data_IF_410935038294
#
_entry.id   IF_410935038294
#
_cell.length_a   1.000
_cell.length_b   1.000
_cell.length_c   1.000
_cell.angle_alpha   90.00
_cell.angle_beta   90.00
_cell.angle_gamma   90.00
#
_symmetry.space_group_name_H-M   'P 1'
#
loop_
_entity.id
_entity.type
_entity.pdbx_description
1 polymer ?
#
# COMPACT_ATOMS: atom_id res chain seq x y z
N UNK A 1 -36.77 11.02 36.18
CA UNK A 1 -36.03 12.45 35.70
C UNK A 1 -34.34 12.13 36.11
N UNK A 2 -34.03 11.72 37.58
CA UNK A 2 -32.51 11.75 37.90
C UNK A 2 -32.14 10.52 37.35
N UNK A 3 -32.61 9.36 37.81
CA UNK A 3 -32.10 8.27 36.94
C UNK A 3 -31.76 8.62 35.85
N UNK A 4 -32.04 8.76 34.76
CA UNK A 4 -32.23 9.04 33.48
C UNK A 4 -30.97 9.87 32.98
N UNK A 5 -30.52 11.00 33.87
CA UNK A 5 -29.53 11.65 33.66
C UNK A 5 -28.20 11.36 33.79
N UNK A 6 -28.38 10.74 35.36
CA UNK A 6 -27.22 9.97 35.32
C UNK A 6 -26.60 8.42 34.68
N UNK A 7 -27.43 7.95 34.25
CA UNK A 7 -27.22 7.19 33.10
C UNK A 7 -26.50 7.70 31.93
N UNK A 8 -27.22 8.71 31.53
CA UNK A 8 -26.78 9.22 30.44
C UNK A 8 -25.36 9.99 30.18
N UNK A 9 -25.25 10.91 31.79
CA UNK A 9 -23.91 10.94 31.85
C UNK A 9 -22.99 9.88 31.84
N UNK A 10 -23.20 8.93 32.70
CA UNK A 10 -22.69 7.52 32.78
C UNK A 10 -21.84 7.28 31.31
N UNK A 11 -23.23 6.85 30.27
CA UNK A 11 -22.23 6.51 29.03
C UNK A 11 -21.29 7.76 28.11
N UNK A 12 -21.87 9.11 28.18
CA UNK A 12 -20.89 10.58 28.06
C UNK A 12 -19.56 9.90 28.52
N UNK A 13 -19.05 9.70 29.63
CA UNK A 13 -17.91 9.57 30.22
C UNK A 13 -17.39 8.19 29.57
N UNK A 14 -18.19 7.27 29.76
CA UNK A 14 -17.42 6.21 29.37
C UNK A 14 -17.26 6.47 27.50
N UNK A 15 -17.95 6.85 27.28
CA UNK A 15 -17.37 7.38 25.56
C UNK A 15 -16.14 8.41 25.44
N UNK A 16 -16.33 9.38 26.00
CA UNK A 16 -15.30 10.18 26.72
C UNK A 16 -13.98 9.66 26.30
N UNK A 17 -13.62 8.50 27.82
CA UNK A 17 -13.06 8.06 28.34
C UNK A 17 -11.90 6.60 27.58
N UNK A 18 -13.29 6.37 26.58
CA UNK A 18 -13.07 5.44 25.38
C UNK A 18 -12.21 5.82 24.05
N UNK A 19 -12.76 7.07 23.80
CA UNK A 19 -12.04 8.10 22.78
C UNK A 19 -10.56 8.47 23.06
N UNK A 20 -10.63 8.99 24.43
CA UNK A 20 -9.51 9.22 24.99
C UNK A 20 -8.30 7.90 24.76
N UNK A 21 -8.98 6.86 25.67
CA UNK A 21 -7.58 6.11 25.41
C UNK A 21 -7.56 5.71 23.86
N UNK A 22 -8.42 5.62 22.46
CA UNK A 22 -8.10 5.35 20.67
C UNK A 22 -7.36 6.40 20.76
N UNK A 23 -7.31 8.04 21.15
CA UNK A 23 -6.57 9.02 20.63
C UNK A 23 -5.01 8.91 21.18
N UNK A 24 -4.68 8.70 22.57
CA UNK A 24 -3.51 7.76 23.02
C UNK A 24 -2.55 7.00 22.68
N UNK A 25 -3.65 5.98 22.20
CA UNK A 25 -3.08 4.87 21.45
C UNK A 25 -2.76 4.96 19.78
N UNK A 26 -3.12 5.76 19.52
CA UNK A 26 -3.08 6.64 18.21
C UNK A 26 -1.55 7.21 18.04
N UNK A 27 -1.74 8.09 19.11
CA UNK A 27 -0.35 9.42 18.88
C UNK A 27 0.99 8.32 19.36
N UNK A 28 0.87 7.60 20.25
CA UNK A 28 2.33 6.64 20.73
C UNK A 28 2.33 5.73 19.34
N UNK A 29 1.59 5.52 17.99
CA UNK A 29 1.98 5.32 17.09
C UNK A 29 3.22 5.80 16.03
N UNK A 30 3.96 4.82 15.34
CA UNK A 30 4.63 5.73 14.25
C UNK A 30 3.92 6.29 13.44
N UNK A 31 4.30 7.24 12.57
CA UNK A 31 3.54 8.19 11.24
C UNK A 31 2.67 7.03 10.73
N UNK A 32 3.59 6.34 9.57
CA UNK A 32 2.64 5.60 8.80
C UNK A 32 1.76 4.41 9.42
N UNK A 33 1.75 4.31 10.62
CA UNK A 33 0.67 3.56 11.03
C UNK A 33 -0.69 4.66 12.07
N UNK A 34 -0.74 6.14 11.63
CA UNK A 34 -1.99 7.06 11.90
C UNK A 34 -2.59 7.16 11.01
N UNK A 35 -3.79 7.18 10.99
CA UNK A 35 -4.90 7.35 10.37
C UNK A 35 -4.59 8.34 8.86
N UNK A 36 -3.99 9.53 9.33
CA UNK A 36 -3.19 10.31 8.47
C UNK A 36 -1.93 10.71 8.64
N UNK A 37 -1.29 9.35 8.32
CA UNK A 37 0.38 9.97 8.35
C UNK A 37 0.41 9.23 6.59
N UNK A 38 1.88 9.36 6.58
CA UNK A 38 2.21 9.18 5.14
C UNK A 38 2.53 7.65 5.13
N UNK A 39 1.98 7.44 3.54
CA UNK A 39 2.57 5.62 3.69
C UNK A 39 4.16 5.70 3.61
N UNK A 40 4.29 4.64 4.68
CA UNK A 40 5.65 4.00 4.91
C UNK A 40 5.78 2.74 4.64
N UNK A 41 6.58 2.14 3.69
CA UNK A 41 6.58 0.89 2.76
C UNK A 41 7.20 0.14 3.39
N UNK A 42 8.49 0.83 4.61
CA UNK A 42 9.43 -0.04 5.58
C UNK A 42 8.50 -0.33 6.95
N UNK A 43 7.80 0.46 7.06
CA UNK A 43 6.49 -0.02 8.31
C UNK A 43 6.18 -1.65 8.36
N UNK A 44 6.88 -2.36 9.67
CA UNK A 44 6.49 -3.59 9.78
C UNK A 44 5.23 -4.15 9.81
N UNK A 45 4.80 -5.33 9.24
CA UNK A 45 3.25 -5.99 9.67
C UNK A 45 2.15 -5.05 8.61
N UNK A 46 1.19 -5.94 8.73
CA UNK A 46 -0.34 -5.66 8.12
C UNK A 46 -0.56 -4.70 9.28
N UNK A 47 -1.30 -3.12 9.10
CA UNK A 47 -1.97 -3.01 10.20
C UNK A 47 -2.94 -2.34 10.12
N UNK A 48 -3.99 -1.57 10.66
CA UNK A 48 -5.52 -1.27 10.31
C UNK A 48 -5.94 -0.63 9.51
N UNK A 49 -4.68 0.43 8.70
CA UNK A 49 -4.75 1.39 7.64
C UNK A 49 -4.09 1.22 6.85
N UNK A 50 -3.21 0.53 6.56
CA UNK A 50 -2.18 -0.10 5.50
C UNK A 50 -3.35 -0.04 4.00
N UNK A 51 -4.05 -0.73 3.90
CA UNK A 51 -4.69 -0.56 3.09
C UNK A 51 -5.80 0.68 2.44
N UNK A 52 -5.78 1.56 3.37
CA UNK A 52 -5.61 3.09 3.33
C UNK A 52 -4.77 3.77 2.48
N UNK A 53 -3.44 3.35 3.30
CA UNK A 53 -2.02 4.50 2.83
C UNK A 53 -2.31 3.79 1.24
N UNK A 54 -2.00 2.72 1.04
CA UNK A 54 -1.59 1.90 -0.27
C UNK A 54 -2.68 2.58 -1.43
N UNK A 55 -4.29 3.03 -1.13
CA UNK A 55 -5.03 3.19 -1.46
C UNK A 55 -4.88 4.84 -2.20
N UNK A 56 -4.43 5.36 -1.02
CA UNK A 56 -4.25 6.83 -1.22
C UNK A 56 -3.30 7.12 -2.15
N UNK A 57 -2.26 6.30 -2.36
CA UNK A 57 -0.86 6.42 -3.61
C UNK A 57 -1.56 6.50 -4.64
N UNK A 58 -2.75 5.70 -4.94
CA UNK A 58 -3.42 5.52 -6.32
C UNK A 58 -3.41 6.97 -7.01
N UNK A 59 -3.83 7.75 -5.76
CA UNK A 59 -4.60 9.54 -6.46
C UNK A 59 -3.44 10.25 -6.21
N UNK A 60 -2.54 10.56 -5.78
CA UNK A 60 -1.06 11.05 -5.46
C UNK A 60 0.01 10.69 -6.44
N UNK A 61 0.34 11.14 -7.22
CA UNK A 61 2.00 10.65 -7.99
C UNK A 61 3.07 10.54 -7.31
N UNK A 62 3.12 12.27 -6.91
CA UNK A 62 3.91 12.12 -5.88
C UNK A 62 4.63 11.98 -4.51
N UNK A 63 3.85 11.37 -3.57
CA UNK A 63 3.65 10.70 -2.31
C UNK A 63 4.09 9.25 -2.72
N UNK A 64 3.23 8.80 -3.82
CA UNK A 64 3.82 7.30 -3.84
C UNK A 64 5.23 7.40 -4.61
N UNK A 65 5.62 8.17 -5.29
CA UNK A 65 6.94 8.23 -5.55
C UNK A 65 7.84 8.48 -4.04
N UNK A 66 7.54 9.17 -3.64
CA UNK A 66 8.50 9.23 -2.28
C UNK A 66 8.18 8.26 -1.38
N UNK A 67 7.29 7.50 -1.16
CA UNK A 67 7.08 6.14 -0.55
C UNK A 67 7.89 5.41 -1.50
N UNK A 68 7.87 4.88 -2.19
CA UNK A 68 8.76 4.16 -3.17
C UNK A 68 10.29 4.34 -3.22
N UNK A 69 10.64 5.85 -2.95
CA UNK A 69 11.92 6.59 -2.84
C UNK A 69 12.64 5.83 -1.44
N UNK A 70 12.13 5.91 -0.40
CA UNK A 70 11.87 5.65 1.15
C UNK A 70 11.46 4.20 1.55
N UNK A 71 12.01 3.46 0.13
CA UNK A 71 11.70 1.75 0.82
C UNK A 71 13.04 1.15 -0.06
N UNK A 72 13.09 0.02 0.33
CA UNK A 72 14.31 -0.67 -0.36
C UNK A 72 14.20 -1.02 -1.60
N UNK A 73 12.90 -1.23 -2.05
CA UNK A 73 12.82 -1.67 -3.82
C UNK A 73 13.75 -0.79 -4.48
N UNK A 74 14.12 -1.45 -5.56
CA UNK A 74 15.19 -0.84 -7.09
C UNK A 74 14.46 -0.45 -7.85
N UNK A 75 14.21 0.71 -8.47
CA UNK A 75 13.22 0.70 -9.53
C UNK A 75 13.63 1.75 -10.53
N UNK A 76 13.39 2.19 -11.33
CA UNK A 76 13.26 2.97 -12.74
C UNK A 76 12.08 3.75 -13.10
N UNK A 77 12.46 5.17 -12.55
CA UNK A 77 10.62 5.45 -13.26
C UNK A 77 10.87 5.45 -14.75
N UNK A 78 9.38 5.46 -15.08
CA UNK A 78 9.19 4.87 -16.63
C UNK A 78 9.11 6.91 -16.83
N UNK A 79 8.71 6.75 -18.34
CA UNK A 79 8.13 8.33 -18.88
C UNK A 79 7.07 8.10 -19.14
N UNK A 80 5.82 9.24 -19.36
CA UNK A 80 5.04 9.39 -19.71
C UNK A 80 4.31 8.50 -20.18
N UNK A 81 3.16 8.00 -19.92
CA UNK A 81 2.24 6.89 -20.80
C UNK A 81 2.01 7.41 -22.22
N UNK A 82 2.47 6.52 -23.12
CA UNK A 82 2.39 7.35 -24.65
C UNK A 82 0.88 6.78 -24.92
N UNK A 83 -0.22 6.32 -24.26
CA UNK A 83 -1.56 6.64 -24.65
C UNK A 83 -1.95 8.04 -24.30
N UNK A 84 -2.69 7.66 -25.27
CA UNK A 84 -3.12 9.52 -25.08
C UNK A 84 -4.73 9.28 -24.47
N UNK A 85 -5.22 8.28 -24.45
CA UNK A 85 -6.77 8.36 -23.26
C UNK A 85 -6.20 8.09 -22.43
N UNK A 86 -6.94 8.53 -21.38
CA UNK A 86 -6.88 8.96 -19.95
C UNK A 86 -7.12 7.51 -19.36
N UNK A 87 -8.41 6.64 -20.09
CA UNK A 87 -8.26 5.66 -19.52
C UNK A 87 -6.67 4.37 -19.56
N UNK A 88 -6.16 4.61 -20.78
CA UNK A 88 -5.07 3.40 -20.61
C UNK A 88 -3.82 4.11 -20.26
N UNK A 89 -4.00 5.20 -19.37
CA UNK A 89 -2.95 5.97 -18.35
C UNK A 89 -2.21 5.55 -17.58
N UNK A 90 -1.06 4.95 -17.00
CA UNK A 90 -0.45 4.83 -15.93
C UNK A 90 -0.22 5.92 -14.58
N UNK A 91 -0.29 6.13 -14.01
CA UNK A 91 -0.08 7.83 -13.06
C UNK A 91 1.19 7.11 -12.13
N UNK A 92 2.55 7.91 -12.16
CA UNK A 92 3.94 7.54 -11.73
C UNK A 92 4.36 6.44 -12.39
N UNK A 93 4.66 5.90 -13.62
CA UNK A 93 5.40 4.39 -13.79
C UNK A 93 6.13 4.23 -13.38
N UNK A 94 6.88 3.00 -13.19
CA UNK A 94 8.14 2.78 -12.34
C UNK A 94 8.14 1.25 -13.27
N UNK A 95 9.16 0.61 -13.48
CA UNK A 95 9.97 -0.01 -13.78
C UNK A 95 10.79 -0.97 -12.81
N UNK A 96 10.44 -1.95 -11.97
CA UNK A 96 10.95 -2.66 -10.78
C UNK A 96 11.77 -3.62 -11.34
N UNK A 97 13.00 -3.48 -10.51
CA UNK A 97 14.47 -3.34 -11.16
C UNK A 97 14.93 -5.51 -9.67
N UNK A 98 14.62 -4.70 -9.03
CA UNK A 98 14.57 -5.82 -7.53
C UNK A 98 13.45 -4.98 -6.20
N UNK A 99 13.25 -6.27 -6.15
CA UNK A 99 12.00 -5.52 -4.58
C UNK A 99 12.61 -6.19 -3.51
N UNK A 100 12.01 -6.96 -2.33
CA UNK A 100 11.59 -8.14 -1.62
C UNK A 100 12.30 -9.68 -2.26
N UNK A 101 11.94 -9.46 -3.56
CA UNK A 101 12.58 -10.68 -4.38
C UNK A 101 13.34 -9.99 -5.68
N UNK A 102 13.65 -10.68 -6.29
CA UNK A 102 14.22 -10.97 -7.90
C UNK A 102 13.10 -10.40 -8.73
N UNK A 103 13.04 -9.73 -9.76
CA UNK A 103 12.18 -9.46 -10.88
C UNK A 103 12.75 -9.66 -11.73
N UNK A 104 12.32 -10.77 -12.89
CA UNK A 104 12.50 -11.17 -14.20
C UNK A 104 11.51 -10.70 -15.33
N UNK A 105 11.60 -9.94 -16.71
CA UNK A 105 10.99 -10.22 -17.41
C UNK A 105 11.32 -10.36 -19.12
N UNK A 106 10.77 -11.04 -19.77
CA UNK A 106 11.30 -10.59 -20.94
C UNK A 106 10.81 -9.78 -21.70
N UNK A 107 10.28 -8.94 -20.99
CA UNK A 107 10.19 -7.53 -21.96
C UNK A 107 9.86 -6.29 -21.31
N UNK A 108 10.41 -5.10 -21.83
CA UNK A 108 10.32 -3.68 -20.41
C UNK A 108 9.01 -3.34 -20.30
N UNK A 109 8.79 -3.80 -18.78
CA UNK A 109 7.09 -3.92 -18.02
C UNK A 109 7.49 -2.47 -17.41
N UNK A 110 6.25 -1.34 -17.04
CA UNK A 110 6.14 -0.86 -16.68
C UNK A 110 5.01 -1.17 -15.78
N UNK A 111 4.86 -0.65 -14.26
CA UNK A 111 3.83 -0.88 -13.21
C UNK A 111 3.68 0.54 -12.91
N UNK A 112 2.34 0.69 -12.45
CA UNK A 112 2.12 2.45 -11.39
C UNK A 112 2.82 1.85 -10.55
N UNK A 113 3.31 3.15 -10.08
CA UNK A 113 3.69 3.39 -8.70
C UNK A 113 2.97 2.58 -7.45
N UNK A 114 1.49 2.61 -7.47
CA UNK A 114 0.50 2.38 -6.33
C UNK A 114 0.66 0.54 -6.61
N UNK A 115 1.03 0.10 -7.86
CA UNK A 115 1.21 -1.52 -7.94
C UNK A 115 2.48 -1.87 -7.55
N UNK A 116 3.68 -0.84 -7.67
CA UNK A 116 5.07 -1.96 -7.27
C UNK A 116 4.39 -1.54 -5.94
N UNK A 117 4.17 -0.12 -5.20
CA UNK A 117 4.20 -0.16 -3.85
C UNK A 117 3.27 -1.43 -3.09
N UNK A 118 2.49 -1.56 -3.54
CA UNK A 118 1.43 -2.32 -3.04
C UNK A 118 2.33 -4.00 -3.16
N UNK A 119 2.73 -4.29 -4.05
CA UNK A 119 3.84 -5.50 -4.40
C UNK A 119 5.07 -5.74 -3.14
N UNK A 120 5.38 -4.94 -3.32
CA UNK A 120 6.49 -4.06 -2.30
C UNK A 120 6.00 -4.88 -0.69
N UNK A 121 5.17 -4.49 -0.30
CA UNK A 121 4.45 -4.60 1.38
C UNK A 121 4.06 -6.20 0.82
N UNK A 122 3.43 -6.38 -0.26
CA UNK A 122 2.55 -7.91 0.18
C UNK A 122 4.22 -8.87 -0.10
N UNK A 123 4.63 -8.61 -0.97
CA UNK A 123 5.95 -9.40 -0.99
C UNK A 123 6.59 -9.67 0.11
N UNK A 124 7.24 -9.02 1.32
CA UNK A 124 7.13 -9.03 2.59
C UNK A 124 6.36 -9.15 3.44
N UNK A 125 5.20 -9.10 3.49
CA UNK A 125 4.34 -9.52 4.38
C UNK A 125 3.62 -10.61 4.52
N UNK A 126 3.54 -11.00 3.26
CA UNK A 126 2.47 -12.49 2.50
C UNK A 126 3.38 -13.23 2.24
N UNK A 127 3.67 -13.00 0.38
CA UNK A 127 4.24 -13.98 0.14
C UNK A 127 5.34 -14.66 0.62
N UNK A 128 6.33 -14.24 1.05
CA UNK A 128 7.15 -14.74 1.77
C UNK A 128 6.74 -15.49 3.48
N UNK A 129 6.18 -15.70 3.99
CA UNK A 129 5.93 -16.20 5.18
C UNK A 129 4.53 -17.18 4.41
N UNK A 130 3.66 -17.24 3.29
CA UNK A 130 3.18 -17.94 3.06
C UNK A 130 4.05 -18.84 2.38
N UNK A 131 5.05 -18.59 1.08
CA UNK A 131 6.44 -19.73 0.76
C UNK A 131 6.75 -20.08 1.97
N UNK A 132 7.29 -19.80 2.75
CA UNK A 132 7.74 -20.60 3.73
C UNK A 132 6.78 -21.62 4.47
N UNK A 133 5.60 -21.46 4.59
CA UNK A 133 4.72 -22.09 5.41
C UNK A 133 4.27 -23.28 4.29
N UNK A 134 4.35 -23.25 3.07
CA UNK A 134 3.36 -23.88 2.40
C UNK A 134 4.78 -25.00 1.57
N UNK A 135 5.48 -24.24 0.94
CA UNK A 135 6.85 -24.74 0.06
C UNK A 135 8.02 -25.56 0.71
N UNK A 136 8.13 -24.80 2.19
CA UNK A 136 9.16 -25.06 3.05
C UNK A 136 10.40 -24.05 2.53
N UNK A 137 10.44 -23.40 1.43
CA UNK A 137 11.53 -22.16 1.07
C UNK A 137 10.87 -20.77 0.84
N UNK A 138 12.17 -20.06 0.54
CA UNK A 138 11.58 -18.36 0.32
C UNK A 138 11.51 -18.41 -1.08
N UNK A 139 10.60 -17.34 -1.85
CA UNK A 139 10.39 -17.14 -2.97
C UNK A 139 11.76 -15.96 -3.50
N UNK A 140 12.95 -16.35 -4.17
CA UNK A 140 13.45 -15.53 -4.98
C UNK A 140 13.79 -14.84 -6.28
N UNK A 141 12.54 -15.19 -6.95
CA UNK A 141 12.52 -14.21 -8.25
C UNK A 141 11.16 -14.35 -8.79
N UNK A 142 10.50 -13.17 -8.82
CA UNK A 142 8.65 -13.34 -9.50
C UNK A 142 9.57 -13.12 -11.58
N UNK A 143 9.25 -14.11 -12.17
CA UNK A 143 9.17 -14.30 -13.64
C UNK A 143 7.28 -13.54 -14.35
N UNK A 144 7.36 -12.43 -14.35
CA UNK A 144 5.98 -12.02 -14.73
C UNK A 144 6.25 -11.51 -16.44
N UNK A 145 5.15 -11.40 -17.47
CA UNK A 145 5.05 -11.34 -18.64
C UNK A 145 4.49 -9.71 -19.33
N UNK A 146 3.81 -9.31 -18.50
CA UNK A 146 3.11 -7.76 -18.71
C UNK A 146 2.83 -7.27 -17.32
N UNK A 147 2.49 -6.12 -17.30
CA UNK A 147 2.24 -5.34 -15.90
C UNK A 147 1.00 -4.11 -16.68
N UNK A 148 1.24 -4.07 -18.10
CA UNK A 148 0.06 -3.31 -18.90
C UNK A 148 -0.51 -3.40 -20.02
N UNK A 149 -1.54 -3.66 -20.35
CA UNK A 149 -2.00 -4.01 -21.37
C UNK A 149 -3.29 -3.22 -21.94
N UNK A 150 -3.03 -1.79 -22.58
CA UNK A 150 -3.92 -1.09 -22.68
C UNK A 150 -4.99 -1.84 -24.11
N UNK A 151 -6.06 -2.49 -23.75
CA UNK A 151 -6.83 -2.81 -25.10
C UNK A 151 -8.42 -2.69 -24.76
N UNK A 152 -9.32 -2.87 -25.92
CA UNK A 152 -10.77 -2.37 -25.59
C UNK A 152 -11.15 -3.96 -24.82
N UNK A 153 -11.66 -3.81 -24.15
CA UNK A 153 -12.46 -4.69 -23.12
C UNK A 153 -13.54 -5.51 -24.08
N UNK A 154 -13.93 -6.58 -24.21
CA UNK A 154 -15.47 -7.45 -24.75
C UNK A 154 -15.65 -6.42 -25.89
N UNK A 155 -14.60 -5.51 -26.72
CA UNK A 155 -14.95 -4.21 -28.09
C UNK A 155 -15.41 -3.57 -27.83
N UNK A 156 -16.03 -3.22 -26.03
CA UNK A 156 -16.38 -1.55 -25.96
C UNK A 156 -15.18 -0.59 -25.35
#
# INVERSE_FOLDING_TARGET
MWAEITARAGILLIGAVGVGAVLQYIDGQPEGRKPWGEADLEEPGIHLFTSTHLRALRGNADACLAALDGSDMQFTRAGPSTSTTAACHWQAGVRIERSNVGYASPAPDIASCALAATLYVWEREILQPAAAAHLGSEVVEILHYGTFSCRRVNGA
#
